data_IF_853340077840
#
_entry.id   IF_853340077840
#
_cell.length_a   1.000
_cell.length_b   1.000
_cell.length_c   1.000
_cell.angle_alpha   90.00
_cell.angle_beta   90.00
_cell.angle_gamma   90.00
#
_symmetry.space_group_name_H-M   'P 1'
#
loop_
_entity.id
_entity.type
_entity.pdbx_description
1 polymer ?
#
# COMPACT_ATOMS: atom_id res chain seq x y z
N UNK A 1 22.15 -0.87 -4.04
CA UNK A 1 22.13 0.09 -4.30
C UNK A 1 20.69 0.59 -5.18
N UNK A 2 19.49 1.39 -4.77
CA UNK A 2 18.94 1.49 -6.04
C UNK A 2 19.33 2.13 -7.16
N UNK A 3 18.73 2.62 -7.98
CA UNK A 3 19.40 3.05 -9.16
C UNK A 3 17.83 3.36 -10.09
N UNK A 4 17.97 4.59 -10.45
CA UNK A 4 16.43 5.27 -11.19
C UNK A 4 15.71 4.12 -11.59
N UNK A 5 16.16 3.16 -12.49
CA UNK A 5 15.70 2.55 -13.59
C UNK A 5 15.08 1.57 -13.06
N UNK A 6 15.39 0.68 -11.66
CA UNK A 6 15.65 0.17 -10.97
C UNK A 6 13.47 1.20 -9.94
N UNK A 7 13.85 2.32 -9.68
CA UNK A 7 12.85 2.86 -9.14
C UNK A 7 11.96 3.36 -10.59
N UNK A 8 11.87 3.14 -11.71
CA UNK A 8 10.94 3.48 -12.49
C UNK A 8 10.42 2.46 -12.54
N UNK A 9 11.20 1.09 -12.61
CA UNK A 9 10.28 -0.25 -12.81
C UNK A 9 9.58 -0.63 -11.55
N UNK A 10 9.98 -0.17 -10.50
CA UNK A 10 8.99 -0.64 -9.22
C UNK A 10 7.82 0.48 -9.22
N UNK A 11 8.04 1.97 -9.51
CA UNK A 11 6.65 2.60 -9.36
C UNK A 11 5.72 2.05 -10.52
N UNK A 12 6.10 1.81 -11.59
CA UNK A 12 5.37 1.36 -13.09
C UNK A 12 4.44 0.16 -12.25
N UNK A 13 5.28 -0.86 -11.50
CA UNK A 13 4.75 -1.84 -11.07
C UNK A 13 3.86 -1.97 -9.83
N UNK A 14 4.14 -0.57 -9.22
CA UNK A 14 3.29 -0.08 -7.81
C UNK A 14 1.76 0.28 -8.31
N UNK A 15 1.85 0.75 -9.71
CA UNK A 15 0.46 1.11 -10.03
C UNK A 15 0.53 3.21 -10.19
N UNK A 16 1.71 3.47 -9.93
CA UNK A 16 2.05 5.57 -9.45
C UNK A 16 0.78 5.32 -11.65
N UNK A 17 0.26 6.41 -11.39
CA UNK A 17 -0.30 7.11 -12.44
C UNK A 17 0.53 7.81 -12.98
N UNK A 18 0.22 8.62 -14.52
CA UNK A 18 1.09 9.86 -14.71
C UNK A 18 2.71 10.10 -14.04
N UNK A 19 3.31 9.37 -14.56
CA UNK A 19 5.00 9.74 -14.49
C UNK A 19 5.95 9.66 -15.90
N UNK A 20 6.96 10.06 -15.49
CA UNK A 20 7.84 10.51 -16.78
C UNK A 20 9.17 10.93 -16.22
N UNK A 21 10.33 10.86 -17.19
CA UNK A 21 11.77 11.03 -16.69
C UNK A 21 11.52 12.39 -17.31
N UNK A 22 12.02 13.46 -16.38
CA UNK A 22 12.58 14.92 -16.70
C UNK A 22 13.86 15.47 -17.37
N UNK A 23 14.87 14.27 -16.94
CA UNK A 23 16.28 15.16 -17.85
C UNK A 23 16.49 13.85 -19.02
N UNK A 24 17.30 14.04 -19.71
CA UNK A 24 17.47 13.76 -21.19
C UNK A 24 18.62 12.79 -20.83
N UNK A 25 19.51 12.92 -19.21
CA UNK A 25 20.20 11.89 -18.65
C UNK A 25 19.63 10.54 -18.07
N UNK A 26 18.46 10.70 -18.02
CA UNK A 26 17.94 9.33 -17.48
C UNK A 26 17.54 9.40 -15.38
N UNK A 27 18.54 10.49 -14.76
CA UNK A 27 18.79 10.54 -13.72
C UNK A 27 18.12 10.94 -12.52
N UNK A 28 16.76 11.65 -12.89
CA UNK A 28 15.53 11.68 -12.56
C UNK A 28 13.98 11.38 -12.93
N UNK A 29 13.17 11.02 -12.04
CA UNK A 29 11.89 10.33 -12.20
C UNK A 29 10.66 11.85 -11.75
N UNK A 30 9.62 11.43 -12.30
CA UNK A 30 9.12 12.44 -11.88
C UNK A 30 7.72 11.61 -11.83
N UNK A 31 6.55 11.97 -11.10
CA UNK A 31 5.42 11.50 -11.34
C UNK A 31 4.16 12.40 -10.04
N UNK A 32 2.40 12.40 -10.60
CA UNK A 32 2.01 13.20 -10.08
C UNK A 32 1.38 12.20 -8.76
N UNK A 33 1.25 13.37 -7.44
CA UNK A 33 1.02 13.12 -6.33
C UNK A 33 -0.30 12.62 -6.15
N UNK A 34 -1.03 12.59 -5.23
CA UNK A 34 -2.63 12.43 -4.92
C UNK A 34 -2.31 13.77 -4.28
N UNK A 35 -3.92 14.53 -4.31
CA UNK A 35 -4.31 16.26 -3.97
C UNK A 35 -3.24 17.17 -4.62
N UNK A 36 -2.67 16.79 -5.95
CA UNK A 36 -2.08 18.04 -6.67
C UNK A 36 -0.59 18.10 -6.39
N UNK A 37 -0.21 17.18 -5.53
CA UNK A 37 1.20 16.93 -5.15
C UNK A 37 2.00 16.61 -6.76
N UNK A 38 3.32 17.49 -6.63
CA UNK A 38 4.24 16.80 -7.52
C UNK A 38 5.63 16.22 -6.83
N UNK A 39 6.07 14.95 -7.38
CA UNK A 39 7.13 14.23 -6.48
C UNK A 39 8.07 13.81 -7.65
N UNK A 40 8.91 14.35 -7.26
CA UNK A 40 10.25 14.26 -7.73
C UNK A 40 11.38 13.11 -7.08
N UNK A 41 12.39 12.11 -7.95
CA UNK A 41 13.16 11.43 -7.25
C UNK A 41 14.11 11.62 -8.22
N UNK A 42 15.16 11.83 -7.87
CA UNK A 42 16.61 12.10 -8.70
C UNK A 42 17.80 11.83 -7.51
N UNK A 43 18.54 11.75 -8.30
CA UNK A 43 20.18 11.75 -7.71
C UNK A 43 20.63 12.48 -7.13
N UNK A 44 20.58 12.53 -5.69
CA UNK A 44 21.30 13.95 -5.00
C UNK A 44 23.18 13.79 -5.54
N UNK A 45 23.79 15.13 -5.36
CA UNK A 45 25.54 15.20 -5.29
C UNK A 45 26.10 14.35 -4.82
N UNK A 46 25.74 13.85 -3.57
CA UNK A 46 26.07 12.36 -2.36
C UNK A 46 26.30 11.42 -3.19
N UNK A 47 25.22 10.78 -4.50
CA UNK A 47 24.60 10.02 -4.70
C UNK A 47 23.84 9.13 -4.40
N UNK A 48 23.01 9.40 -3.36
CA UNK A 48 21.96 9.08 -3.16
C UNK A 48 21.01 9.39 -3.74
N UNK A 49 20.05 8.85 -3.38
CA UNK A 49 18.60 8.75 -4.15
C UNK A 49 17.88 9.69 -2.94
N UNK A 50 16.90 10.70 -3.41
CA UNK A 50 15.99 11.45 -2.86
C UNK A 50 14.88 11.60 -3.40
N UNK A 51 13.44 11.10 -3.15
CA UNK A 51 12.74 11.55 -2.78
C UNK A 51 12.03 13.35 -2.44
N UNK A 52 11.48 13.86 -2.97
CA UNK A 52 11.03 15.39 -2.78
C UNK A 52 9.51 15.44 -3.36
N UNK A 53 8.67 15.59 -2.08
CA UNK A 53 7.77 16.26 -2.67
C UNK A 53 7.01 17.21 -2.51
N UNK A 54 5.99 17.98 -3.49
CA UNK A 54 5.80 19.72 -3.77
C UNK A 54 4.34 19.58 -3.37
N UNK A 55 3.91 20.59 -3.25
CA UNK A 55 2.73 21.17 -3.47
C UNK A 55 1.57 21.20 -4.55
N UNK A 56 2.67 21.68 -5.57
CA UNK A 56 2.34 21.89 -7.41
C UNK A 56 3.00 21.67 -8.01
N UNK A 57 3.25 21.24 -9.11
CA UNK A 57 3.94 20.96 -10.41
C UNK A 57 4.90 22.18 -10.54
N UNK A 58 4.27 23.45 -10.09
CA UNK A 58 5.44 24.47 -10.52
C UNK A 58 6.92 24.31 -8.96
N UNK A 59 6.87 23.44 -8.80
CA UNK A 59 7.56 23.05 -7.36
C UNK A 59 7.79 24.10 -6.51
N UNK A 60 5.93 24.44 -5.87
CA UNK A 60 5.55 25.30 -4.97
C UNK A 60 6.68 25.42 -3.56
N UNK A 61 5.76 24.68 -2.40
CA UNK A 61 6.17 24.46 -1.39
C UNK A 61 7.01 23.25 -0.87
N UNK A 62 8.29 22.72 -0.35
CA UNK A 62 8.50 21.67 -0.09
C UNK A 62 8.10 21.18 0.99
N UNK A 63 7.09 19.76 1.01
CA UNK A 63 6.37 19.07 1.80
C UNK A 63 7.08 18.27 2.61
N UNK A 64 7.42 17.16 1.66
CA UNK A 64 8.02 16.17 2.62
C UNK A 64 9.68 15.77 1.49
N UNK A 65 10.72 15.28 2.50
CA UNK A 65 11.90 14.85 1.32
C UNK A 65 12.37 13.61 2.30
N UNK A 66 13.02 12.88 1.44
CA UNK A 66 13.61 11.73 2.27
C UNK A 66 14.94 11.26 0.90
N UNK A 67 15.59 10.55 1.63
CA UNK A 67 16.65 9.55 1.38
C UNK A 67 16.01 8.30 1.16
N UNK A 68 15.72 7.38 -0.37
CA UNK A 68 15.16 6.39 -0.66
C UNK A 68 16.38 5.54 -0.21
N UNK A 69 16.46 4.53 0.71
CA UNK A 69 17.58 3.25 1.11
C UNK A 69 16.93 2.12 0.53
N UNK A 70 15.89 1.81 0.45
CA UNK A 70 15.22 0.49 0.45
C UNK A 70 13.93 0.74 -0.62
N UNK A 71 13.57 -0.23 -1.28
CA UNK A 71 11.75 -0.61 -1.78
C UNK A 71 10.98 -0.34 -1.05
N UNK A 72 11.26 -1.16 0.01
CA UNK A 72 9.90 -1.29 0.97
C UNK A 72 9.51 0.33 1.30
N UNK A 73 10.74 0.91 2.23
CA UNK A 73 10.90 2.41 2.17
C UNK A 73 9.84 3.56 0.92
N UNK A 74 10.03 3.02 -0.24
CA UNK A 74 9.83 3.57 -0.87
C UNK A 74 7.96 3.69 -1.64
N UNK A 75 8.09 2.30 -0.90
CA UNK A 75 6.50 1.88 -1.07
C UNK A 75 5.74 2.25 -0.08
N UNK A 76 6.39 2.66 0.80
CA UNK A 76 5.22 3.20 1.77
C UNK A 76 5.11 4.81 1.86
N UNK A 77 6.30 5.56 0.70
CA UNK A 77 6.10 6.92 0.73
C UNK A 77 4.88 7.38 -0.71
N UNK A 78 4.83 6.14 -1.56
CA UNK A 78 4.12 5.76 -2.74
C UNK A 78 2.81 5.57 -2.34
N UNK A 79 2.71 4.91 -1.35
CA UNK A 79 1.23 5.19 -0.65
C UNK A 79 0.61 6.32 -0.35
N UNK A 80 1.88 6.87 0.60
CA UNK A 80 1.43 8.32 0.89
C UNK A 80 1.09 9.22 0.09
N UNK A 81 1.52 9.41 -0.79
CA UNK A 81 1.22 10.69 -1.31
C UNK A 81 1.50 10.38 -3.05
N UNK A 82 1.94 9.14 -3.88
CA UNK A 82 1.83 9.02 -5.09
C UNK A 82 0.09 8.88 -5.49
N UNK A 83 -0.22 9.13 -6.83
CA UNK A 83 -1.18 8.88 -7.63
C UNK A 83 -1.55 7.52 -7.90
N UNK A 84 -1.81 6.56 -7.64
CA UNK A 84 -2.11 5.23 -8.14
C UNK A 84 -3.31 4.95 -8.60
N UNK A 85 -3.23 3.83 -9.53
CA UNK A 85 -4.36 2.95 -9.61
C UNK A 85 -4.67 1.93 -9.42
N UNK A 86 -3.89 1.64 -8.10
CA UNK A 86 -4.21 0.60 -7.26
C UNK A 86 -5.48 1.00 -6.65
N UNK A 87 -6.31 -0.06 -6.85
CA UNK A 87 -7.94 0.32 -5.95
C UNK A 87 -7.43 -0.05 -4.92
N UNK A 88 -7.68 0.95 -4.01
CA UNK A 88 -7.81 0.47 -2.79
C UNK A 88 -8.66 -0.10 -1.90
N UNK A 89 -8.74 -1.53 -1.96
CA UNK A 89 -9.40 -2.39 -1.66
C UNK A 89 -9.42 -2.16 0.11
N UNK A 90 -10.52 -1.33 0.01
CA UNK A 90 -10.41 -0.73 1.89
C UNK A 90 -11.34 -2.28 2.45
N UNK A 91 -10.23 -2.62 3.42
CA UNK A 91 -10.76 -3.53 4.11
C UNK A 91 -11.10 -3.45 5.26
N UNK A 92 -11.21 -2.01 5.58
CA UNK A 92 -11.36 -1.52 6.87
C UNK A 92 -13.10 -2.00 7.52
N UNK A 93 -13.40 -2.32 6.56
CA UNK A 93 -14.75 -2.61 7.28
C UNK A 93 -14.59 -4.79 7.24
N UNK A 94 -13.38 -5.06 6.75
CA UNK A 94 -13.44 -6.74 6.88
C UNK A 94 -12.84 -6.75 8.04
N UNK A 95 -12.04 -6.01 8.45
CA UNK A 95 -11.33 -5.87 9.93
C UNK A 95 -12.13 -5.63 11.05
N UNK A 96 -12.56 -4.82 11.02
CA UNK A 96 -14.20 -4.82 12.26
C UNK A 96 -14.97 -5.65 12.13
N UNK A 97 -15.32 -6.57 11.14
CA UNK A 97 -16.16 -7.50 10.93
C UNK A 97 -15.49 -9.05 11.55
N UNK A 98 -14.26 -9.29 11.11
CA UNK A 98 -13.31 -9.72 11.66
C UNK A 98 -13.10 -10.32 13.48
N UNK A 99 -12.69 -8.49 13.62
CA UNK A 99 -13.10 -7.87 15.22
C UNK A 99 -14.19 -8.57 16.03
N UNK A 100 -15.24 -7.94 15.27
CA UNK A 100 -16.53 -8.46 15.85
C UNK A 100 -16.61 -10.02 16.12
N UNK A 101 -16.74 -10.89 14.76
CA UNK A 101 -16.56 -12.47 15.11
C UNK A 101 -15.94 -12.76 16.07
N UNK A 102 -14.51 -12.61 16.25
CA UNK A 102 -13.17 -12.67 17.23
C UNK A 102 -14.28 -12.50 18.59
N UNK A 103 -14.54 -11.48 18.88
CA UNK A 103 -15.02 -10.89 20.27
C UNK A 103 -16.56 -11.72 20.11
N UNK A 104 -17.06 -12.18 19.45
CA UNK A 104 -18.09 -12.70 19.36
C UNK A 104 -18.19 -14.53 20.16
N UNK A 105 -17.24 -15.11 19.52
CA UNK A 105 -16.44 -16.10 19.63
C UNK A 105 -16.06 -16.51 21.15
N UNK A 106 -15.41 -15.12 21.58
CA UNK A 106 -14.98 -14.99 22.68
C UNK A 106 -16.01 -15.11 23.71
N UNK A 107 -16.83 -14.29 23.60
CA UNK A 107 -17.89 -14.29 24.17
C UNK A 107 -18.86 -15.71 24.72
N UNK A 108 -18.88 -16.58 24.00
CA UNK A 108 -19.00 -17.73 24.09
C UNK A 108 -18.36 -18.84 24.27
N UNK A 109 -17.20 -18.76 24.92
CA UNK A 109 -16.34 -19.73 24.87
C UNK A 109 -15.73 -20.32 23.79
N UNK A 110 -15.95 -19.51 22.81
CA UNK A 110 -15.59 -20.74 21.74
C UNK A 110 -14.46 -20.40 21.48
N UNK A 111 -13.04 -21.25 21.89
CA UNK A 111 -11.53 -21.44 21.08
C UNK A 111 -11.92 -22.00 19.77
N UNK A 112 -11.06 -21.32 19.09
CA UNK A 112 -10.34 -21.71 17.38
C UNK A 112 -9.87 -22.73 17.68
N UNK A 113 -9.13 -23.27 18.47
CA UNK A 113 -8.05 -24.66 18.38
C UNK A 113 -8.81 -26.02 17.70
N UNK A 114 -8.75 -26.00 16.55
CA UNK A 114 -9.28 -26.71 15.58
C UNK A 114 -9.01 -28.33 16.07
N UNK A 115 -8.15 -28.81 16.57
CA UNK A 115 -8.03 -29.81 17.80
C UNK A 115 -8.77 -29.96 18.70
N UNK A 116 -9.03 -29.34 19.67
CA UNK A 116 -9.59 -29.54 20.44
C UNK A 116 -11.26 -29.33 20.64
N UNK A 117 -11.87 -28.79 19.55
CA UNK A 117 -13.24 -28.55 19.23
C UNK A 117 -14.39 -29.98 19.04
N UNK A 118 -15.55 -29.42 20.03
CA UNK A 118 -16.64 -30.65 19.30
C UNK A 118 -17.33 -30.61 18.33
N UNK A 119 -18.02 -31.51 18.08
CA UNK A 119 -18.66 -31.47 16.18
C UNK A 119 -19.51 -30.19 16.31
N UNK A 120 -19.62 -29.74 16.91
CA UNK A 120 -20.86 -28.71 16.80
C UNK A 120 -20.29 -27.30 16.50
N UNK A 121 -18.98 -27.02 17.43
CA UNK A 121 -18.21 -25.67 17.22
C UNK A 121 -17.40 -25.95 15.97
N UNK A 122 -17.25 -26.95 15.31
CA UNK A 122 -16.55 -27.47 13.56
C UNK A 122 -17.84 -26.96 12.82
N UNK A 123 -18.93 -27.27 13.28
CA UNK A 123 -19.49 -27.02 12.09
C UNK A 123 -19.89 -25.50 12.02
N UNK A 124 -19.78 -24.68 13.39
CA UNK A 124 -20.11 -23.30 13.26
C UNK A 124 -19.36 -22.46 12.69
N UNK A 125 -17.62 -22.68 12.90
CA UNK A 125 -16.86 -22.52 12.35
C UNK A 125 -17.03 -22.68 10.93
N UNK A 126 -17.49 -23.79 10.41
CA UNK A 126 -17.19 -23.81 9.09
C UNK A 126 -18.25 -22.72 7.66
N UNK A 127 -19.50 -23.00 8.89
CA UNK A 127 -20.39 -21.91 7.96
C UNK A 127 -19.65 -20.51 8.27
N UNK A 128 -19.12 -19.96 9.21
CA UNK A 128 -18.14 -18.41 9.46
C UNK A 128 -16.94 -18.49 8.13
N UNK A 129 -16.56 -19.61 7.99
CA UNK A 129 -15.42 -20.03 7.17
C UNK A 129 -16.44 -20.02 5.47
N UNK A 130 -17.68 -20.44 5.81
CA UNK A 130 -18.19 -20.77 4.21
C UNK A 130 -18.88 -18.52 3.52
N UNK A 131 -19.21 -18.22 4.71
CA UNK A 131 -19.63 -16.86 4.77
C UNK A 131 -18.71 -15.81 4.45
N UNK A 132 -17.61 -15.84 5.10
CA UNK A 132 -16.30 -15.35 5.27
C UNK A 132 -15.97 -15.05 3.60
N UNK A 133 -15.88 -16.43 2.83
CA UNK A 133 -14.68 -17.00 1.39
C UNK A 133 -16.38 -16.28 0.39
N UNK A 134 -17.53 -16.24 0.51
CA UNK A 134 -18.36 -15.52 -0.18
C UNK A 134 -18.42 -13.77 -0.63
N UNK A 135 -17.89 -13.16 0.95
CA UNK A 135 -17.81 -12.01 1.34
C UNK A 135 -16.35 -11.28 0.89
N UNK A 136 -15.48 -12.39 0.12
CA UNK A 136 -14.35 -12.37 -0.30
C UNK A 136 -14.47 -12.41 -1.57
N UNK A 137 -15.09 -13.38 -2.06
CA UNK A 137 -15.69 -13.39 -3.70
C UNK A 137 -16.15 -12.36 -3.97
N UNK A 138 -17.29 -11.67 -3.47
CA UNK A 138 -18.45 -10.68 -3.99
C UNK A 138 -17.23 -9.28 -3.99
N UNK A 139 -15.80 -9.24 -3.41
CA UNK A 139 -15.46 -7.76 -3.32
C UNK A 139 -14.39 -8.26 -4.04
N UNK A 140 -13.75 -9.45 -5.31
CA UNK A 140 -13.01 -9.43 -6.58
C UNK A 140 -13.46 -9.11 -7.58
#
# INVERSE_FOLDING_TARGET
MLDIQAIANYVQEYGVVDFGSELDDGNALWFRGSDDHFILIALSDDKEIVMSVWDNEECGDLIDEIEIDSIDELGAYLDKYALTNKTVTDTTMIDIYVKLIKEKLAENNISLNFEECNQAERLIIRHIEGELAKIVEFLR
#
